data_IF_927211713879
#
_entry.id   IF_927211713879
#
_cell.length_a   1.000
_cell.length_b   1.000
_cell.length_c   1.000
_cell.angle_alpha   90.00
_cell.angle_beta   90.00
_cell.angle_gamma   90.00
#
_symmetry.space_group_name_H-M   'P 1'
#
loop_
_entity.id
_entity.type
_entity.pdbx_description
1 polymer ?
#
# COMPACT_ATOMS: atom_id res chain seq x y z
N UNK A 1 -42.90 -36.42 -52.90
CA UNK A 1 -44.16 -36.76 -51.81
C UNK A 1 -44.48 -35.75 -50.69
N UNK A 2 -45.07 -34.43 -50.17
CA UNK A 2 -44.59 -33.13 -48.72
C UNK A 2 -45.42 -34.11 -47.64
N UNK A 3 -44.71 -33.47 -46.73
CA UNK A 3 -45.36 -33.33 -45.84
C UNK A 3 -43.77 -34.47 -44.49
N UNK A 4 -44.05 -33.46 -43.29
CA UNK A 4 -44.73 -32.47 -42.77
C UNK A 4 -43.11 -32.01 -41.26
N UNK A 5 -43.67 -30.66 -40.83
CA UNK A 5 -43.51 -30.38 -39.57
C UNK A 5 -42.90 -31.08 -38.59
N UNK A 6 -41.89 -30.71 -37.70
CA UNK A 6 -42.16 -29.74 -36.90
C UNK A 6 -40.93 -29.47 -35.86
N UNK A 7 -40.32 -29.12 -34.97
CA UNK A 7 -39.36 -28.59 -33.62
C UNK A 7 -38.29 -29.22 -33.38
N UNK A 8 -36.97 -28.50 -33.29
CA UNK A 8 -37.13 -27.69 -32.22
C UNK A 8 -36.34 -26.62 -32.66
N UNK A 9 -36.29 -25.72 -32.34
CA UNK A 9 -35.40 -24.50 -31.86
C UNK A 9 -34.76 -24.79 -29.95
N UNK A 10 -33.36 -24.97 -30.73
CA UNK A 10 -32.26 -25.20 -29.26
C UNK A 10 -31.30 -24.55 -29.57
N UNK A 11 -31.15 -23.17 -29.66
CA UNK A 11 -29.58 -22.36 -30.27
C UNK A 11 -29.03 -22.27 -28.45
N UNK A 12 -27.97 -22.78 -28.35
CA UNK A 12 -27.00 -23.63 -27.21
C UNK A 12 -26.07 -22.52 -27.95
N UNK A 13 -25.51 -21.57 -28.49
CA UNK A 13 -23.93 -20.91 -28.78
C UNK A 13 -23.53 -20.54 -27.46
N UNK A 14 -22.54 -21.33 -26.43
CA UNK A 14 -21.93 -20.89 -25.12
C UNK A 14 -20.43 -20.63 -26.11
N UNK A 15 -20.02 -19.53 -26.33
CA UNK A 15 -19.10 -19.48 -26.99
C UNK A 15 -18.03 -18.73 -25.20
N UNK A 16 -16.53 -18.97 -25.15
CA UNK A 16 -15.67 -18.78 -25.12
C UNK A 16 -14.28 -19.07 -24.73
N UNK A 17 -12.84 -19.74 -25.20
CA UNK A 17 -11.84 -20.61 -24.37
C UNK A 17 -11.40 -19.29 -23.31
N UNK A 18 -11.18 -19.71 -22.42
CA UNK A 18 -10.15 -19.13 -21.34
C UNK A 18 -9.01 -18.04 -21.98
N UNK A 19 -9.11 -17.48 -21.14
CA UNK A 19 -7.55 -16.46 -20.90
C UNK A 19 -7.24 -16.71 -19.76
N UNK A 20 -5.66 -16.83 -19.85
CA UNK A 20 -4.92 -17.35 -18.60
C UNK A 20 -4.37 -16.32 -17.68
N UNK A 21 -4.61 -17.16 -16.46
CA UNK A 21 -4.05 -16.77 -15.33
C UNK A 21 -2.55 -15.95 -15.03
N UNK A 22 -2.83 -14.49 -14.83
CA UNK A 22 -1.65 -14.11 -14.44
C UNK A 22 -1.49 -13.80 -12.70
N UNK A 23 -1.52 -14.67 -12.20
CA UNK A 23 -1.44 -14.59 -10.59
C UNK A 23 -0.58 -13.14 -9.86
N UNK A 24 -1.23 -12.28 -9.78
CA UNK A 24 -0.40 -11.18 -9.24
C UNK A 24 -0.17 -11.29 -7.90
N UNK A 25 1.10 -11.34 -7.29
CA UNK A 25 1.16 -11.68 -5.76
C UNK A 25 -0.02 -10.75 -4.59
N UNK A 26 -0.70 -11.25 -4.25
CA UNK A 26 -1.57 -10.49 -3.30
C UNK A 26 -1.06 -10.10 -2.41
N UNK A 27 -0.86 -8.92 -2.30
CA UNK A 27 -0.18 -8.01 -1.14
C UNK A 27 -1.63 -7.88 -0.59
N UNK A 28 -1.60 -7.93 0.84
CA UNK A 28 -2.55 -7.90 1.87
C UNK A 28 -3.11 -7.05 1.78
N UNK A 29 -4.67 -6.91 1.91
CA UNK A 29 -5.66 -5.95 1.57
C UNK A 29 -5.14 -4.89 2.15
N UNK A 30 -4.18 -3.74 1.72
CA UNK A 30 -4.28 -2.37 2.22
C UNK A 30 -5.06 -2.06 1.90
N UNK A 31 -6.08 -1.62 3.40
CA UNK A 31 -7.07 -0.76 3.50
C UNK A 31 -6.49 0.44 3.07
N UNK A 32 -7.21 1.25 1.69
CA UNK A 32 -6.78 2.30 0.95
C UNK A 32 -7.91 3.44 2.22
N UNK A 33 -7.66 4.00 2.67
CA UNK A 33 -8.26 5.42 3.25
C UNK A 33 -8.63 5.22 4.59
N UNK A 34 -7.65 5.13 5.59
CA UNK A 34 -7.73 5.77 6.53
C UNK A 34 -6.39 6.49 6.96
N UNK A 35 -6.43 8.01 6.73
CA UNK A 35 -5.37 8.64 6.80
C UNK A 35 -4.77 9.21 8.19
N UNK A 36 -3.78 8.42 8.62
CA UNK A 36 -3.21 8.43 10.14
C UNK A 36 -2.98 9.80 10.28
N UNK A 37 -3.54 10.10 11.81
CA UNK A 37 -3.09 11.84 11.94
C UNK A 37 -1.35 12.12 11.92
N UNK A 38 -1.23 12.96 11.61
CA UNK A 38 0.01 13.47 11.53
C UNK A 38 -0.24 14.38 13.06
N UNK A 39 1.07 14.46 13.63
CA UNK A 39 1.81 15.33 14.81
C UNK A 39 2.23 16.55 14.25
N UNK A 40 2.47 17.18 15.05
CA UNK A 40 3.23 19.16 14.80
C UNK A 40 4.30 18.63 14.39
N UNK A 41 4.89 17.68 14.24
CA UNK A 41 6.56 17.13 13.67
C UNK A 41 6.31 16.60 12.42
N UNK A 42 5.33 16.71 11.80
CA UNK A 42 5.14 16.44 10.10
C UNK A 42 4.78 15.01 9.98
N UNK A 43 5.39 14.02 10.74
CA UNK A 43 5.57 12.57 10.84
C UNK A 43 4.26 12.17 11.33
N UNK A 44 3.52 10.72 10.92
CA UNK A 44 2.23 10.23 11.41
C UNK A 44 2.29 9.88 13.21
N UNK A 45 1.66 10.46 13.61
CA UNK A 45 1.97 10.16 15.43
C UNK A 45 2.65 9.25 15.72
N UNK A 46 1.88 7.92 15.42
CA UNK A 46 2.23 6.37 15.60
C UNK A 46 3.56 6.05 15.05
N UNK A 47 4.41 6.88 14.25
CA UNK A 47 6.30 6.95 13.38
C UNK A 47 6.42 7.86 14.17
N UNK A 48 5.98 9.05 14.85
CA UNK A 48 7.12 10.00 15.17
C UNK A 48 7.96 9.81 16.68
N UNK A 49 9.22 9.32 16.54
CA UNK A 49 10.12 9.36 17.62
C UNK A 49 10.49 10.26 18.33
N UNK A 50 10.26 11.61 18.12
CA UNK A 50 10.17 12.65 18.93
C UNK A 50 8.66 12.09 19.85
N UNK A 51 7.39 11.92 19.30
CA UNK A 51 6.60 11.68 20.14
C UNK A 51 6.36 10.20 20.75
N UNK A 52 6.83 9.27 20.34
CA UNK A 52 7.24 8.19 20.90
C UNK A 52 9.01 7.35 21.39
N UNK A 53 10.01 7.47 22.11
CA UNK A 53 10.73 7.53 21.91
C UNK A 53 11.08 6.03 22.02
N UNK A 54 10.37 5.53 22.48
CA UNK A 54 10.28 4.01 22.48
C UNK A 54 10.34 3.48 21.26
N UNK A 55 9.90 3.98 20.07
CA UNK A 55 10.73 3.70 18.81
C UNK A 55 12.23 3.75 18.28
N UNK A 56 12.79 4.62 18.96
CA UNK A 56 14.37 4.69 18.60
C UNK A 56 15.06 3.39 18.61
N UNK A 57 15.17 2.33 19.61
CA UNK A 57 15.62 1.07 19.36
C UNK A 57 14.79 0.28 18.09
N UNK A 58 13.72 0.24 17.41
CA UNK A 58 12.75 -0.33 16.37
C UNK A 58 13.58 0.22 15.49
N UNK A 59 13.97 1.66 15.03
CA UNK A 59 14.73 2.65 14.09
C UNK A 59 16.14 2.03 13.82
N UNK A 60 16.98 2.01 15.12
CA UNK A 60 18.06 1.43 15.11
C UNK A 60 18.33 0.39 14.58
N UNK A 61 17.42 -0.67 14.98
CA UNK A 61 17.70 -2.01 14.59
C UNK A 61 16.97 -2.08 12.77
N UNK A 62 16.77 -1.37 12.68
CA UNK A 62 16.60 -1.40 10.58
C UNK A 62 17.42 -0.43 10.34
N UNK A 63 18.33 0.35 10.96
CA UNK A 63 19.38 0.80 10.44
C UNK A 63 18.65 2.01 9.77
N UNK A 64 17.86 2.43 10.08
CA UNK A 64 17.16 4.05 9.88
C UNK A 64 17.60 5.38 11.55
N UNK A 65 18.88 5.26 11.09
CA UNK A 65 19.03 6.14 12.81
C UNK A 65 20.34 6.90 12.83
N UNK A 66 20.07 8.17 12.94
CA UNK A 66 20.82 9.32 12.56
C UNK A 66 21.65 9.38 14.41
N UNK A 67 23.30 9.19 14.01
CA UNK A 67 23.14 9.27 15.19
C UNK A 67 23.81 10.61 15.75
N UNK A 68 24.14 11.24 15.14
CA UNK A 68 24.65 12.90 15.75
C UNK A 68 23.39 13.52 16.10
N UNK A 69 22.05 13.44 15.61
CA UNK A 69 21.07 14.29 15.99
C UNK A 69 19.75 13.26 16.69
N UNK A 70 20.38 12.08 17.05
CA UNK A 70 19.47 11.21 17.68
C UNK A 70 18.51 11.09 17.51
N UNK A 71 17.84 10.64 16.07
CA UNK A 71 16.21 10.85 15.71
C UNK A 71 16.79 9.77 14.27
N UNK A 72 15.68 9.34 14.18
CA UNK A 72 15.42 8.74 12.57
C UNK A 72 15.92 9.21 11.29
N UNK A 73 16.61 8.45 10.47
CA UNK A 73 17.07 8.84 9.41
C UNK A 73 15.84 9.72 8.48
N UNK A 74 15.15 8.61 8.45
CA UNK A 74 13.76 9.30 7.84
C UNK A 74 12.87 10.44 8.22
N UNK A 75 12.94 10.54 9.31
CA UNK A 75 12.76 11.75 10.61
C UNK A 75 13.71 13.01 10.36
N UNK A 76 15.39 13.66 10.25
CA UNK A 76 15.90 14.02 10.43
C UNK A 76 16.17 14.89 9.29
N UNK A 77 15.93 15.83 9.47
CA UNK A 77 15.75 17.02 8.86
C UNK A 77 16.78 17.96 8.81
N UNK A 78 18.12 17.47 9.57
CA UNK A 78 18.90 18.07 9.35
C UNK A 78 20.53 17.48 8.39
N UNK A 79 20.07 16.03 8.13
CA UNK A 79 21.00 15.26 7.37
C UNK A 79 20.12 15.24 6.25
N UNK A 80 18.65 15.14 6.09
CA UNK A 80 17.69 14.97 4.88
C UNK A 80 16.83 16.17 4.70
N UNK A 81 17.80 17.14 4.65
CA UNK A 81 16.35 18.52 4.44
C UNK A 81 15.48 18.66 3.20
N UNK A 82 14.79 17.79 2.07
CA UNK A 82 14.07 16.79 1.62
C UNK A 82 12.47 17.14 2.54
N UNK A 83 12.96 16.18 3.66
CA UNK A 83 11.83 15.96 4.40
C UNK A 83 11.31 17.28 5.20
N UNK A 84 11.78 18.36 5.02
CA UNK A 84 10.99 19.93 5.21
C UNK A 84 10.10 19.80 4.39
N UNK A 85 10.20 19.86 2.79
CA UNK A 85 9.73 20.29 1.61
C UNK A 85 8.44 19.33 2.18
N UNK A 86 8.58 18.02 2.55
CA UNK A 86 7.50 16.80 3.26
C UNK A 86 6.87 17.02 4.66
N UNK A 87 7.09 18.49 4.84
CA UNK A 87 5.92 18.86 6.10
C UNK A 87 6.74 18.30 7.35
N UNK A 88 8.12 17.64 7.44
CA UNK A 88 8.16 17.24 8.65
C UNK A 88 9.56 18.36 9.26
N UNK A 89 9.43 18.07 10.59
CA UNK A 89 10.03 19.61 11.32
C UNK A 89 10.62 18.88 12.42
#
# INVERSE_FOLDING_TARGET
MHSLRTLSVVLSLFAAPVLADESKPAQPPQTAGAQKPRCEHGVQKSLCARCNPKLAPVFKAKGDWCPEHARPESQCVLCNPELSKKGVK
#
